data_IF_735724604931
#
_entry.id   IF_735724604931
#
_cell.length_a   1.000
_cell.length_b   1.000
_cell.length_c   1.000
_cell.angle_alpha   90.00
_cell.angle_beta   90.00
_cell.angle_gamma   90.00
#
_symmetry.space_group_name_H-M   'P 1'
#
loop_
_entity.id
_entity.type
_entity.pdbx_description
1 polymer ?
#
# COMPACT_ATOMS: atom_id res chain seq x y z
N UNK A 1 -26.14 -9.95 -5.00
CA UNK A 1 -25.75 -10.88 -5.45
C UNK A 1 -23.87 -10.57 -5.32
N UNK A 2 -23.82 -12.03 -4.84
CA UNK A 2 -21.97 -12.09 -5.02
C UNK A 2 -21.47 -12.95 -5.80
N UNK A 3 -20.55 -12.54 -6.35
CA UNK A 3 -19.95 -13.24 -7.33
C UNK A 3 -18.46 -13.21 -7.33
N UNK A 4 -17.65 -14.40 -7.43
CA UNK A 4 -16.02 -14.71 -7.67
C UNK A 4 -16.04 -14.83 -8.94
N UNK A 5 -14.43 -14.41 -9.01
CA UNK A 5 -14.11 -14.64 -10.39
C UNK A 5 -12.86 -15.26 -10.25
N UNK A 6 -12.35 -16.10 -10.57
CA UNK A 6 -10.96 -16.79 -10.12
C UNK A 6 -9.71 -16.30 -11.52
N UNK A 7 -8.94 -15.39 -10.91
CA UNK A 7 -7.83 -15.16 -11.98
C UNK A 7 -6.95 -16.08 -12.34
N UNK A 8 -6.78 -17.22 -11.59
CA UNK A 8 -5.68 -18.18 -11.61
C UNK A 8 -5.18 -18.69 -13.14
N UNK A 9 -6.19 -18.85 -13.76
CA UNK A 9 -5.88 -19.12 -15.24
C UNK A 9 -5.31 -18.00 -16.35
N UNK A 10 -5.67 -16.76 -15.84
CA UNK A 10 -5.42 -15.36 -16.58
C UNK A 10 -3.82 -15.00 -16.64
N UNK A 11 -3.72 -14.63 -15.14
CA UNK A 11 -2.29 -14.28 -14.33
C UNK A 11 -1.64 -15.11 -14.51
N UNK A 12 -0.37 -15.14 -14.92
CA UNK A 12 1.24 -15.79 -14.76
C UNK A 12 1.63 -15.57 -13.10
N UNK A 13 2.87 -16.73 -12.41
CA UNK A 13 3.26 -15.71 -11.21
C UNK A 13 3.78 -14.54 -11.41
N UNK A 14 3.33 -13.93 -10.78
CA UNK A 14 3.91 -12.87 -10.70
C UNK A 14 3.01 -11.72 -9.19
N UNK A 15 3.34 -10.51 -9.32
CA UNK A 15 2.47 -9.04 -8.62
C UNK A 15 1.65 -8.39 -9.68
N UNK A 16 0.43 -8.04 -9.63
CA UNK A 16 -0.63 -7.44 -10.50
C UNK A 16 -1.18 -6.77 -9.78
N UNK A 17 -1.54 -5.19 -10.69
CA UNK A 17 -2.42 -4.27 -10.00
C UNK A 17 -3.56 -5.19 -10.32
N UNK A 18 -5.10 -4.88 -10.17
CA UNK A 18 -6.01 -5.40 -10.49
C UNK A 18 -7.14 -3.90 -10.20
N UNK A 19 -7.78 -3.42 -11.48
CA UNK A 19 -8.69 -2.74 -11.58
C UNK A 19 -9.99 -3.16 -11.80
N UNK A 20 -10.77 -2.73 -11.19
CA UNK A 20 -12.28 -3.48 -11.20
C UNK A 20 -13.07 -2.00 -11.11
N UNK A 21 -14.35 -1.70 -12.68
CA UNK A 21 -15.17 -1.42 -13.26
C UNK A 21 -16.56 -1.29 -13.26
N UNK A 22 -17.50 -1.15 -12.55
CA UNK A 22 -18.88 -1.65 -12.64
C UNK A 22 -19.58 -0.12 -12.88
N UNK A 23 -20.88 -0.33 -13.24
CA UNK A 23 -21.79 0.49 -14.07
C UNK A 23 -22.75 1.05 -12.56
N UNK A 24 -22.63 0.29 -11.69
CA UNK A 24 -23.40 0.46 -10.33
C UNK A 24 -22.32 0.62 -9.22
N UNK A 25 -22.65 0.59 -7.71
CA UNK A 25 -21.65 0.38 -6.73
C UNK A 25 -21.60 -0.52 -6.31
N UNK A 26 -20.09 -1.22 -6.38
CA UNK A 26 -20.06 -2.64 -5.66
C UNK A 26 -18.86 -2.61 -4.53
N UNK A 27 -18.69 -3.54 -4.01
CA UNK A 27 -17.97 -3.82 -2.76
C UNK A 27 -16.95 -5.14 -3.27
N UNK A 28 -15.61 -4.97 -3.60
CA UNK A 28 -14.83 -5.80 -4.05
C UNK A 28 -13.41 -6.02 -3.03
N UNK A 29 -13.22 -7.10 -3.10
CA UNK A 29 -11.88 -7.86 -2.51
C UNK A 29 -11.06 -8.38 -3.40
N UNK A 30 -9.84 -8.65 -3.44
CA UNK A 30 -9.01 -10.30 -3.83
C UNK A 30 -8.83 -10.92 -2.58
N UNK A 31 -8.77 -12.20 -2.88
CA UNK A 31 -8.66 -12.89 -1.84
C UNK A 31 -7.30 -13.53 -2.70
N UNK A 32 -6.10 -13.22 -1.51
CA UNK A 32 -4.46 -14.40 -2.36
C UNK A 32 -4.26 -15.29 -1.36
N UNK A 33 -4.28 -16.53 -1.43
CA UNK A 33 -3.55 -17.26 -1.30
C UNK A 33 -2.47 -17.84 -1.29
N UNK A 34 -1.37 -18.47 -0.52
CA UNK A 34 0.11 -18.40 -0.36
C UNK A 34 0.42 -19.63 0.48
N UNK A 35 0.89 -20.41 -0.48
CA UNK A 35 1.36 -22.13 -0.13
C UNK A 35 2.78 -22.01 -0.19
N UNK A 36 3.57 -22.41 1.01
CA UNK A 36 4.40 -22.58 1.02
C UNK A 36 4.96 -24.41 1.36
N UNK A 37 5.71 -25.12 1.36
CA UNK A 37 6.12 -26.65 1.94
C UNK A 37 5.73 -26.69 3.42
N UNK A 38 5.79 -25.88 4.13
CA UNK A 38 5.45 -25.33 5.73
C UNK A 38 4.80 -24.98 6.19
N UNK A 39 3.81 -24.18 5.26
CA UNK A 39 2.23 -23.33 5.86
C UNK A 39 1.77 -22.85 4.30
N UNK A 40 0.20 -22.83 4.78
CA UNK A 40 -0.52 -22.46 4.28
C UNK A 40 -1.21 -20.69 5.27
N UNK A 41 -1.54 -19.79 4.15
CA UNK A 41 -1.84 -18.72 4.39
C UNK A 41 -2.76 -17.98 3.37
N UNK A 42 -3.82 -16.67 3.72
CA UNK A 42 -4.20 -16.28 2.93
C UNK A 42 -4.65 -14.27 3.21
N UNK A 43 -4.76 -13.75 2.51
CA UNK A 43 -5.01 -12.35 2.53
C UNK A 43 -6.18 -12.11 1.64
N UNK A 44 -6.68 -11.29 2.52
CA UNK A 44 -7.54 -10.37 1.95
C UNK A 44 -7.46 -8.73 1.52
N UNK A 45 -7.36 -8.45 0.12
CA UNK A 45 -6.43 -6.95 0.04
C UNK A 45 -7.81 -6.30 -0.41
N UNK A 46 -7.93 -5.24 0.10
CA UNK A 46 -9.07 -4.68 0.16
C UNK A 46 -8.35 -3.33 -0.44
N UNK A 47 -9.75 -3.07 -1.81
CA UNK A 47 -9.29 -1.76 -2.53
C UNK A 47 -8.08 -0.65 -1.34
N UNK A 48 -7.47 -0.29 -2.67
CA UNK A 48 -7.30 1.05 -2.17
C UNK A 48 -7.69 2.32 -2.50
N UNK A 49 -7.68 3.63 -1.57
CA UNK A 49 -8.03 4.88 -1.71
C UNK A 49 -8.31 4.81 -3.49
N UNK A 50 -9.04 5.69 -3.58
CA UNK A 50 -9.52 6.42 -4.84
C UNK A 50 -8.36 7.48 -5.09
N UNK A 51 -7.94 7.93 -7.05
CA UNK A 51 -6.55 8.25 -7.03
C UNK A 51 -7.06 9.96 -6.32
N UNK A 52 -8.11 10.72 -6.43
CA UNK A 52 -8.40 11.93 -5.66
C UNK A 52 -7.79 11.92 -4.27
N UNK A 53 -7.96 10.91 -3.36
CA UNK A 53 -7.29 11.25 -1.89
C UNK A 53 -6.29 10.37 -1.95
N UNK A 54 -5.39 10.19 -2.61
CA UNK A 54 -3.81 10.06 -2.75
C UNK A 54 -3.11 11.19 -3.07
N UNK A 55 -3.57 11.89 -4.41
CA UNK A 55 -3.39 13.28 -4.83
C UNK A 55 -2.39 14.22 -3.78
N UNK A 56 -2.95 14.63 -2.62
CA UNK A 56 -2.81 15.78 -2.03
C UNK A 56 -1.87 16.22 -1.13
N UNK A 57 -0.80 15.22 -1.39
CA UNK A 57 0.53 14.92 -0.48
C UNK A 57 1.08 14.09 -0.40
N UNK A 58 2.30 14.02 0.13
CA UNK A 58 3.51 12.79 0.30
C UNK A 58 2.35 11.38 1.26
N UNK A 59 2.59 10.50 0.74
CA UNK A 59 2.48 9.05 2.11
C UNK A 59 3.54 8.99 2.61
N UNK A 60 2.84 8.96 4.26
CA UNK A 60 4.12 8.96 4.80
C UNK A 60 3.41 7.16 5.67
N UNK A 61 5.08 6.58 5.90
CA UNK A 61 4.74 5.47 6.24
C UNK A 61 5.56 4.85 7.24
N UNK A 62 5.15 4.63 9.01
CA UNK A 62 6.31 4.16 9.61
C UNK A 62 6.32 2.42 9.27
N UNK A 63 7.42 1.57 8.97
CA UNK A 63 7.91 0.61 8.40
C UNK A 63 8.49 -0.20 9.69
N UNK A 64 8.89 0.14 11.10
CA UNK A 64 9.43 -0.22 12.05
C UNK A 64 10.90 -1.83 11.46
N UNK A 65 11.21 -0.80 10.25
CA UNK A 65 12.51 -2.27 10.04
C UNK A 65 11.70 -3.19 9.06
N UNK A 66 10.47 -3.47 9.15
CA UNK A 66 10.08 -4.52 8.29
C UNK A 66 10.66 -4.40 6.62
N UNK A 67 10.53 -5.16 6.17
CA UNK A 67 11.12 -4.87 4.39
C UNK A 67 10.02 -5.39 3.67
N UNK A 68 8.84 -4.78 3.55
CA UNK A 68 7.69 -5.01 2.11
C UNK A 68 8.55 -4.78 0.90
N UNK A 69 7.54 -5.36 0.68
CA UNK A 69 7.19 -4.71 -1.21
C UNK A 69 6.01 -3.82 -1.31
N UNK A 70 6.65 -2.46 -1.99
CA UNK A 70 5.84 -1.60 -2.20
C UNK A 70 5.15 -1.75 -3.57
N UNK A 71 3.92 -1.69 -3.93
CA UNK A 71 2.95 -2.15 -4.96
C UNK A 71 2.34 -0.55 -5.42
N UNK A 72 2.61 0.01 -6.45
CA UNK A 72 1.87 0.95 -7.04
C UNK A 72 1.28 0.77 -8.20
N UNK A 73 -0.01 1.26 -8.30
CA UNK A 73 -0.83 1.88 -9.94
C UNK A 73 -1.23 2.99 -10.07
N UNK A 74 -0.89 3.44 -11.31
CA UNK A 74 -1.70 3.95 -11.85
C UNK A 74 -1.33 4.26 -13.69
N UNK A 75 -2.19 5.30 -14.18
CA UNK A 75 -2.02 5.39 -15.90
C UNK A 75 -0.43 6.29 -15.98
N UNK A 76 0.10 6.67 -14.91
CA UNK A 76 1.09 6.89 -15.41
C UNK A 76 1.91 7.42 -13.80
N UNK A 77 2.95 6.63 -13.54
CA UNK A 77 3.75 6.61 -12.38
C UNK A 77 5.16 7.61 -12.44
N UNK A 78 4.87 8.23 -11.58
CA UNK A 78 6.09 9.51 -11.96
C UNK A 78 6.40 9.75 -10.56
N UNK A 79 7.11 9.06 -9.50
CA UNK A 79 6.76 9.25 -8.31
C UNK A 79 8.55 9.23 -7.67
N UNK A 80 8.49 10.20 -6.63
CA UNK A 80 9.96 9.84 -5.74
C UNK A 80 9.49 9.34 -4.54
N UNK A 81 10.54 8.40 -4.28
CA UNK A 81 10.47 7.50 -2.95
C UNK A 81 11.82 7.68 -2.12
N UNK A 82 11.03 8.57 -0.86
CA UNK A 82 11.92 8.64 0.06
C UNK A 82 12.16 7.63 1.30
N UNK A 83 13.56 7.34 2.36
CA UNK A 83 13.07 6.57 2.99
C UNK A 83 14.53 7.00 3.69
N UNK A 84 13.84 6.85 5.18
CA UNK A 84 15.05 6.76 6.28
C UNK A 84 14.94 5.48 6.94
N UNK A 85 16.27 5.32 6.78
CA UNK A 85 16.81 3.91 7.78
C UNK A 85 16.60 3.76 9.72
N UNK A 86 16.86 2.86 10.12
CA UNK A 86 17.37 2.73 11.70
C UNK A 86 17.87 3.94 12.31
N UNK A 87 19.09 4.71 11.04
CA UNK A 87 20.09 4.93 11.80
C UNK A 87 20.32 6.62 11.33
N UNK A 88 18.89 6.57 11.06
CA UNK A 88 18.68 8.21 10.50
C UNK A 88 19.28 8.63 9.03
N UNK A 89 19.45 8.00 8.29
CA UNK A 89 20.05 8.59 7.10
C UNK A 89 19.09 8.24 5.96
N UNK A 90 18.70 9.38 5.18
CA UNK A 90 18.04 9.55 4.09
C UNK A 90 18.73 9.18 3.41
N UNK A 91 17.67 8.24 2.23
CA UNK A 91 18.10 8.08 1.05
C UNK A 91 16.05 8.16 -0.20
N UNK A 92 17.29 8.55 -1.16
CA UNK A 92 15.59 8.73 -2.13
C UNK A 92 15.84 8.10 -3.60
N UNK A 93 14.89 7.74 -4.05
CA UNK A 93 14.80 6.98 -5.60
C UNK A 93 13.73 7.75 -6.45
N UNK A 94 13.43 7.72 -7.82
CA UNK A 94 13.14 8.32 -8.72
C UNK A 94 12.60 7.34 -9.79
N UNK A 95 10.54 7.11 -9.71
CA UNK A 95 10.36 5.76 -10.50
C UNK A 95 9.22 6.64 -11.39
N UNK A 96 9.56 6.16 -12.80
CA UNK A 96 9.17 6.47 -14.09
C UNK A 96 8.57 5.28 -14.80
N UNK A 97 7.18 4.88 -14.60
CA UNK A 97 6.54 3.82 -14.66
C UNK A 97 5.36 3.74 -15.61
N UNK A 98 4.81 3.12 -16.78
CA UNK A 98 3.18 3.19 -17.44
C UNK A 98 2.08 2.93 -16.55
N UNK A 99 2.24 2.03 -15.92
CA UNK A 99 0.73 1.80 -15.33
C UNK A 99 1.05 0.93 -13.73
N UNK A 100 2.51 0.08 -13.39
CA UNK A 100 2.61 -0.33 -12.49
C UNK A 100 3.84 -0.47 -12.18
N UNK A 101 4.22 -0.09 -10.27
CA UNK A 101 5.48 -0.37 -10.09
C UNK A 101 5.24 -1.57 -8.87
N UNK A 102 5.98 -2.36 -9.08
CA UNK A 102 6.95 -3.29 -7.53
C UNK A 102 8.04 -2.85 -7.59
N UNK A 103 8.30 -2.41 -6.03
CA UNK A 103 10.01 -2.24 -5.69
C UNK A 103 9.37 -2.93 -3.91
N UNK A 104 11.13 -3.68 -3.98
CA UNK A 104 11.08 -3.75 -3.02
C UNK A 104 11.92 -2.57 -1.64
N UNK A 105 10.94 -2.39 -0.80
CA UNK A 105 11.83 -1.16 0.00
C UNK A 105 13.11 -2.08 0.61
N UNK A 106 14.11 -1.19 0.56
CA UNK A 106 15.47 -1.36 1.66
C UNK A 106 15.48 -1.78 2.96
N UNK A 107 16.34 -2.76 3.44
CA UNK A 107 15.99 -3.24 4.46
C UNK A 107 17.02 -1.98 5.55
N UNK A 108 16.00 -2.14 6.56
CA UNK A 108 16.01 -1.64 8.12
C UNK A 108 15.59 -0.39 7.74
N UNK A 109 14.79 0.05 6.89
CA UNK A 109 13.70 1.12 6.77
C UNK A 109 12.83 1.73 8.01
N UNK A 110 13.11 2.48 8.55
CA UNK A 110 12.17 2.87 9.42
C UNK A 110 10.87 3.60 8.58
N UNK A 111 11.14 4.66 7.91
CA UNK A 111 10.25 5.36 7.29
C UNK A 111 9.86 5.62 5.85
N UNK A 112 9.17 5.58 5.43
CA UNK A 112 8.90 5.61 3.77
C UNK A 112 7.87 6.80 3.47
N UNK A 113 8.00 7.31 2.19
CA UNK A 113 7.48 8.93 1.96
C UNK A 113 7.93 8.47 0.61
N UNK A 114 6.18 8.63 0.28
CA UNK A 114 6.12 8.72 -1.53
C UNK A 114 5.08 9.81 -2.12
N UNK A 115 6.43 10.81 -2.94
CA UNK A 115 5.55 11.74 -3.78
C UNK A 115 5.45 11.79 -4.33
N UNK A 116 4.23 12.18 -5.67
CA UNK A 116 4.28 11.93 -6.52
C UNK A 116 4.64 13.48 -7.33
N UNK A 117 5.59 13.17 -8.37
CA UNK A 117 5.83 14.38 -9.17
C UNK A 117 4.78 15.18 -9.82
N UNK A 118 5.25 16.76 -10.32
CA UNK A 118 3.75 17.49 -11.18
C UNK A 118 3.64 16.51 -12.69
N UNK A 119 4.78 15.73 -12.95
CA UNK A 119 4.05 15.03 -14.15
C UNK A 119 3.56 13.55 -14.23
N UNK A 120 3.76 12.95 -12.71
CA UNK A 120 2.94 11.72 -13.03
C UNK A 120 1.21 11.88 -12.70
N UNK A 121 0.54 11.40 -13.18
CA UNK A 121 -0.49 11.06 -13.32
C UNK A 121 -1.11 10.50 -11.40
N UNK A 122 -1.95 10.85 -10.47
CA UNK A 122 -2.48 10.35 -9.92
C UNK A 122 -2.37 8.79 -9.58
N UNK A 123 -2.18 8.14 -8.56
CA UNK A 123 -2.39 7.19 -8.01
C UNK A 123 -3.63 6.59 -7.86
N UNK A 124 -3.80 5.71 -8.55
CA UNK A 124 -5.24 5.05 -8.55
C UNK A 124 -5.20 4.11 -7.81
N UNK A 125 -4.04 3.70 -6.93
CA UNK A 125 -4.13 2.95 -5.98
C UNK A 125 -2.70 2.46 -5.40
N UNK A 126 -2.15 1.88 -4.05
CA UNK A 126 -1.02 0.76 -3.89
C UNK A 126 -1.68 0.45 -2.49
N UNK A 127 -0.43 -0.76 -2.41
CA UNK A 127 0.25 -1.40 -1.15
C UNK A 127 1.39 -1.71 -1.01
N UNK A 128 1.17 -1.94 0.47
CA UNK A 128 2.97 -2.97 1.17
C UNK A 128 2.14 -4.36 1.37
N UNK A 129 2.95 -5.48 0.54
CA UNK A 129 2.59 -6.54 0.71
C UNK A 129 3.95 -7.03 1.50
N UNK A 130 4.00 -8.15 2.40
CA UNK A 130 5.08 -8.86 3.06
C UNK A 130 4.82 -10.75 2.80
N UNK A 131 5.64 -10.77 2.73
CA UNK A 131 6.40 -12.43 2.44
C UNK A 131 7.29 -13.05 3.09
N UNK A 132 6.86 -13.83 4.08
CA UNK A 132 7.57 -14.54 4.98
C UNK A 132 7.17 -16.23 5.03
N UNK A 133 8.55 -16.59 5.82
CA UNK A 133 8.46 -17.85 6.48
C UNK A 133 7.06 -18.39 7.13
N UNK A 134 6.62 -17.38 7.49
CA UNK A 134 5.18 -17.28 8.72
C UNK A 134 4.39 -17.01 8.10
N UNK A 135 4.11 -16.47 6.86
CA UNK A 135 2.90 -15.89 6.30
C UNK A 135 2.94 -14.52 5.64
N UNK A 136 1.56 -14.16 5.06
CA UNK A 136 1.58 -12.90 4.10
C UNK A 136 0.72 -12.04 4.71
N UNK A 137 1.12 -10.73 4.55
CA UNK A 137 0.17 -9.47 4.87
C UNK A 137 0.05 -8.49 3.99
N UNK A 138 -1.21 -7.46 3.66
CA UNK A 138 -1.25 -6.80 2.78
C UNK A 138 -1.62 -4.91 3.54
N UNK A 139 -1.20 -4.02 2.91
CA UNK A 139 -1.51 -2.66 3.73
C UNK A 139 -1.91 -2.15 2.71
N UNK A 140 -2.93 -1.68 2.70
CA UNK A 140 -3.13 -0.58 1.72
C UNK A 140 -2.92 0.72 1.82
N UNK A 141 -2.74 1.67 0.52
CA UNK A 141 -2.03 2.68 0.78
C UNK A 141 -3.10 3.63 1.58
N UNK A 142 -3.06 4.54 2.12
CA UNK A 142 -4.23 5.34 2.74
C UNK A 142 -3.56 6.87 2.16
N UNK A 143 -3.93 8.02 2.01
CA UNK A 143 -3.70 9.09 1.95
C UNK A 143 -3.03 9.68 3.51
N UNK A 144 -2.12 10.35 4.17
CA UNK A 144 -1.94 10.77 5.32
C UNK A 144 -2.44 12.03 5.31
N UNK A 145 -3.51 12.87 4.81
CA UNK A 145 -4.36 13.53 4.86
C UNK A 145 -5.64 13.33 6.20
N UNK A 146 -5.41 12.30 6.14
CA UNK A 146 -6.55 12.19 7.49
C UNK A 146 -6.02 12.25 9.13
N UNK A 147 -4.51 12.50 8.88
CA UNK A 147 -4.34 13.14 10.48
C UNK A 147 -3.99 14.50 10.74
N UNK A 148 -5.37 15.30 9.97
CA UNK A 148 -5.12 16.79 10.15
C UNK A 148 -6.20 16.87 11.00
N UNK A 149 -6.85 16.00 11.96
CA UNK A 149 -7.58 15.78 13.02
C UNK A 149 -6.61 15.52 14.02
N UNK A 150 -5.80 15.92 14.13
CA UNK A 150 -5.40 15.58 15.79
C UNK A 150 -6.26 15.00 16.50
N UNK A 151 -6.31 13.90 17.48
CA UNK A 151 -7.30 13.52 17.99
C UNK A 151 -7.04 14.27 19.13
N UNK A 152 -7.79 15.17 19.66
CA UNK A 152 -7.81 16.17 20.49
C UNK A 152 -7.51 14.75 21.78
N UNK A 153 -6.30 15.21 22.68
CA UNK A 153 -6.15 14.00 23.77
C UNK A 153 -7.83 14.20 24.78
N UNK A 154 -8.02 13.30 24.74
CA UNK A 154 -9.30 13.14 25.95
C UNK A 154 -8.82 13.22 27.35
N UNK A 155 -8.51 14.46 27.79
CA UNK A 155 -7.99 14.70 28.74
C UNK A 155 -9.21 13.66 30.06
N UNK A 156 -9.12 12.59 30.13
CA UNK A 156 -9.75 11.88 31.31
C UNK A 156 -8.86 11.99 32.75
N UNK A 157 -9.09 13.57 33.02
CA UNK A 157 -8.91 13.70 34.52
C UNK A 157 -9.89 12.97 35.38
N UNK A 158 -9.81 11.59 35.52
CA UNK A 158 -10.72 10.92 36.75
C UNK A 158 -10.35 11.22 37.95
N UNK A 159 -10.87 13.00 38.74
CA UNK A 159 -10.76 13.05 39.98
C UNK A 159 -11.48 11.78 40.50
N UNK A 160 -10.42 10.86 41.16
CA UNK A 160 -10.69 10.10 42.26
C UNK A 160 -10.72 10.65 43.80
N UNK A 161 -12.12 11.49 44.07
CA UNK A 161 -12.34 11.40 45.64
C UNK A 161 -12.69 10.66 46.66
#
# INVERSE_FOLDING_TARGET
>A
IVREISLDGDLGDGSFGVKISADQNLVASVYTYYESQSFRDFVWSTPSQSADELANGPITLNLGGLEPTLSLVSDNIDVVISWTDIKGKVSSTTFHESDFLQWQVPANTRQLSITRTPRGASLSGGALTWRGASGIAFLPLKSGSILDTAAKPISNAATIS
#
